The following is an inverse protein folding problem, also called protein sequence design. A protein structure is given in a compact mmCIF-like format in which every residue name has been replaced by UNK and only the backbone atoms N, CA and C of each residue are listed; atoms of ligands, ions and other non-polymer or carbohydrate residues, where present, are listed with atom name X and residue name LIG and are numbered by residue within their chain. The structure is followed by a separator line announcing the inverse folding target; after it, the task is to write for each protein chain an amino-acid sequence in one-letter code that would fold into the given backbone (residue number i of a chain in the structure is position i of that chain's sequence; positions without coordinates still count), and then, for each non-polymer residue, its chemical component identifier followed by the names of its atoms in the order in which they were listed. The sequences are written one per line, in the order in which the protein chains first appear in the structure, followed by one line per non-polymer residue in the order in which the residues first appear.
data_IF_602172341778
#
_entry.id   IF_602172341778
#
_cell.length_a   1.000
_cell.length_b   1.000
_cell.length_c   1.000
_cell.angle_alpha   90.00
_cell.angle_beta   90.00
_cell.angle_gamma   90.00
#
_symmetry.space_group_name_H-M   'P 1'
#
loop_
_entity.id
_entity.type
_entity.pdbx_description
1 polymer ?
#
# COMPACT_ATOMS: atom_id res chain seq x y z
N UNK A 1 7.08 9.43 45.74
CA UNK A 1 6.07 9.27 46.95
C UNK A 1 5.02 10.22 46.83
N UNK A 2 3.99 11.32 46.36
CA UNK A 2 3.06 12.10 46.83
C UNK A 2 2.04 11.81 45.78
N UNK A 3 0.70 11.79 45.90
CA UNK A 3 -0.82 11.76 45.18
C UNK A 3 -1.45 12.97 45.72
N UNK A 4 -2.08 13.75 44.60
CA UNK A 4 -2.77 14.63 44.97
C UNK A 4 -3.96 14.78 43.38
N UNK A 5 -5.32 14.58 43.21
CA UNK A 5 -6.19 14.50 44.16
C UNK A 5 -6.78 15.72 43.42
N UNK A 6 -7.61 16.11 42.61
CA UNK A 6 -8.77 16.65 42.20
C UNK A 6 -9.05 18.02 42.29
N UNK A 7 -8.79 18.91 41.10
CA UNK A 7 -8.74 20.43 40.85
C UNK A 7 -9.07 20.26 39.61
N UNK A 8 -9.62 20.08 38.76
CA UNK A 8 -9.95 20.55 37.04
C UNK A 8 -11.55 21.23 36.85
N UNK A 9 -11.39 22.14 37.25
CA UNK A 9 -13.46 22.91 36.83
C UNK A 9 -13.09 23.67 35.83
N UNK A 10 -11.83 24.01 34.92
CA UNK A 10 -11.26 24.94 34.34
C UNK A 10 -11.32 24.35 32.53
N UNK A 11 -11.51 23.60 32.08
CA UNK A 11 -11.21 23.27 30.85
C UNK A 11 -12.20 23.41 29.66
N UNK A 12 -13.83 23.19 30.32
CA UNK A 12 -15.27 23.59 29.95
C UNK A 12 -14.97 24.94 29.13
N UNK A 13 -14.35 26.24 29.44
CA UNK A 13 -14.49 27.30 29.59
C UNK A 13 -13.32 27.69 28.26
N UNK A 14 -12.50 26.69 27.87
CA UNK A 14 -11.38 26.96 27.16
C UNK A 14 -12.22 26.32 25.67
N UNK A 15 -12.64 25.13 25.87
CA UNK A 15 -13.51 24.58 24.31
C UNK A 15 -15.06 25.69 23.86
N UNK A 16 -15.34 26.16 25.28
CA UNK A 16 -16.33 27.19 24.27
C UNK A 16 -15.33 28.80 24.27
N UNK A 17 -14.23 28.91 24.30
CA UNK A 17 -13.56 30.18 23.31
C UNK A 17 -13.13 29.20 22.70
N UNK A 18 -12.44 28.41 21.81
CA UNK A 18 -12.83 27.24 20.76
C UNK A 18 -13.99 27.47 20.15
N UNK A 19 -14.88 27.43 20.49
CA UNK A 19 -16.50 27.34 20.01
C UNK A 19 -16.58 28.50 19.01
N UNK A 20 -16.25 29.84 19.52
CA UNK A 20 -16.69 30.80 19.40
C UNK A 20 -15.75 31.41 18.20
N UNK A 21 -14.60 30.99 17.90
CA UNK A 21 -13.51 31.92 17.16
C UNK A 21 -13.90 31.10 15.72
N UNK A 22 -13.75 29.86 15.43
CA UNK A 22 -14.24 29.36 14.42
C UNK A 22 -15.65 28.52 13.85
N UNK A 23 -15.79 29.22 12.96
CA UNK A 23 -17.63 29.23 12.47
C UNK A 23 -17.21 27.70 12.45
N UNK A 24 -18.38 26.82 12.95
CA UNK A 24 -18.68 25.89 12.71
C UNK A 24 -18.72 25.24 11.06
N UNK A 25 -19.03 26.17 10.70
CA UNK A 25 -19.89 25.71 9.31
C UNK A 25 -18.30 25.48 7.78
N UNK A 26 -17.35 26.35 8.58
CA UNK A 26 -16.12 26.66 7.71
C UNK A 26 -15.06 25.76 8.13
N UNK A 27 -15.53 24.16 9.18
CA UNK A 27 -14.57 22.98 8.92
C UNK A 27 -15.26 22.00 8.67
N UNK A 28 -16.54 21.98 8.00
CA UNK A 28 -17.49 21.11 7.20
C UNK A 28 -17.24 21.22 5.67
N UNK A 29 -16.99 22.78 5.10
CA UNK A 29 -16.48 22.96 3.96
C UNK A 29 -15.12 22.52 3.82
N UNK A 30 -13.68 22.41 4.61
CA UNK A 30 -12.45 22.16 4.28
C UNK A 30 -12.59 20.70 4.61
N UNK A 31 -13.22 20.43 5.20
CA UNK A 31 -12.97 18.73 5.26
C UNK A 31 -14.19 17.83 3.79
N UNK A 32 -14.96 18.53 3.37
CA UNK A 32 -16.08 18.05 2.36
C UNK A 32 -14.79 17.90 1.05
N UNK A 33 -13.72 18.76 0.91
CA UNK A 33 -12.89 18.40 -0.17
C UNK A 33 -11.84 17.45 -0.25
N UNK A 34 -11.69 17.14 1.24
CA UNK A 34 -10.85 15.70 1.12
C UNK A 34 -11.26 14.22 0.92
N UNK A 35 -11.49 13.78 -0.30
CA UNK A 35 -12.01 12.46 -0.80
C UNK A 35 -11.22 11.65 0.03
N UNK A 36 -11.24 10.95 1.35
CA UNK A 36 -10.95 10.08 1.85
C UNK A 36 -10.64 8.80 1.33
N UNK A 37 -9.23 8.39 1.20
CA UNK A 37 -9.17 7.15 0.22
C UNK A 37 -9.37 5.92 1.40
N UNK A 38 -10.39 5.26 1.64
CA UNK A 38 -10.84 3.89 2.41
C UNK A 38 -10.81 3.17 1.85
N UNK A 39 -9.94 1.81 1.73
CA UNK A 39 -10.12 0.80 1.57
C UNK A 39 -11.12 -0.50 2.04
N UNK A 40 -11.42 -1.42 1.48
CA UNK A 40 -12.49 -2.08 2.27
C UNK A 40 -11.37 -3.52 2.44
N UNK A 41 -12.44 -4.50 2.80
CA UNK A 41 -12.27 -5.89 3.28
C UNK A 41 -12.11 -6.21 1.50
N UNK A 42 -13.18 -6.22 1.00
CA UNK A 42 -13.39 -6.56 -0.80
C UNK A 42 -12.10 -6.34 -1.35
N UNK A 43 -11.78 -4.95 -1.20
CA UNK A 43 -10.30 -4.61 -1.76
C UNK A 43 -9.65 -5.46 -1.66
N UNK A 44 -9.22 -5.27 -0.15
CA UNK A 44 -8.13 -6.48 0.39
C UNK A 44 -7.93 -7.69 -0.58
N UNK A 45 -9.23 -8.24 -0.08
CA UNK A 45 -9.07 -9.44 -0.78
C UNK A 45 -9.27 -9.43 -2.48
N UNK A 46 -9.46 -8.16 -3.46
CA UNK A 46 -9.10 -8.58 -4.61
C UNK A 46 -7.82 -7.93 -4.85
N UNK A 47 -6.93 -7.14 -4.10
CA UNK A 47 -5.89 -7.20 -4.19
C UNK A 47 -5.16 -8.64 -3.77
N UNK A 48 -4.94 -9.15 -2.55
CA UNK A 48 -4.91 -10.48 -2.19
C UNK A 48 -4.95 -11.47 -3.57
N UNK A 49 -5.75 -11.56 -3.92
CA UNK A 49 -5.74 -12.64 -5.34
C UNK A 49 -5.13 -11.88 -6.68
N UNK A 50 -5.03 -11.10 -6.60
CA UNK A 50 -3.53 -10.27 -7.74
C UNK A 50 -2.25 -10.82 -7.29
N UNK A 51 -2.35 -10.65 -5.74
CA UNK A 51 -1.09 -10.80 -5.50
C UNK A 51 -0.89 -12.49 -5.22
N UNK A 52 -1.99 -13.64 -5.60
CA UNK A 52 -1.83 -15.20 -5.41
C UNK A 52 -1.99 -15.06 -3.59
N UNK A 53 -1.87 -14.35 -2.84
CA UNK A 53 -2.09 -14.55 -1.17
C UNK A 53 -3.48 -14.98 -1.23
N UNK A 54 -3.31 -16.22 -0.44
CA UNK A 54 -4.05 -16.97 0.59
C UNK A 54 -4.53 -16.40 2.03
N UNK A 55 -5.80 -15.52 2.89
CA UNK A 55 -5.48 -14.67 3.71
C UNK A 55 -7.04 -15.57 4.44
N UNK A 56 -6.76 -15.76 5.90
CA UNK A 56 -7.65 -15.78 6.77
C UNK A 56 -8.28 -13.82 7.00
N UNK A 57 -9.52 -15.03 7.67
CA UNK A 57 -10.67 -13.56 8.18
C UNK A 57 -10.05 -12.83 9.10
N UNK A 58 -9.00 -13.36 9.78
CA UNK A 58 -8.13 -12.58 10.71
C UNK A 58 -7.67 -11.64 10.02
N UNK A 59 -6.62 -12.20 8.94
CA UNK A 59 -5.63 -11.92 8.35
C UNK A 59 -6.23 -10.53 7.66
N UNK A 60 -7.42 -10.43 7.19
CA UNK A 60 -8.21 -9.60 6.27
C UNK A 60 -8.56 -8.43 6.80
N UNK A 61 -9.04 -8.42 7.96
CA UNK A 61 -9.40 -7.49 9.27
C UNK A 61 -8.47 -7.24 9.61
N UNK A 62 -7.09 -7.35 9.94
CA UNK A 62 -5.88 -6.72 10.36
C UNK A 62 -4.84 -6.54 9.00
N UNK A 63 -5.17 -6.73 7.93
CA UNK A 63 -4.28 -5.51 7.21
C UNK A 63 -5.27 -4.84 6.47
N UNK A 64 -6.64 -5.27 6.09
CA UNK A 64 -7.58 -4.01 6.43
C UNK A 64 -7.26 -2.57 6.95
N UNK A 65 -7.26 -2.71 8.01
CA UNK A 65 -6.74 -1.87 9.23
C UNK A 65 -5.19 -1.24 8.97
N UNK A 66 -4.35 -1.91 8.68
CA UNK A 66 -2.83 -1.70 8.35
C UNK A 66 -2.73 -1.31 6.94
N UNK A 67 -3.01 -1.32 5.93
CA UNK A 67 -3.24 -1.01 4.58
C UNK A 67 -4.23 0.17 4.78
N UNK A 68 -5.28 0.58 5.24
CA UNK A 68 -5.80 2.06 5.24
C UNK A 68 -4.81 2.76 6.08
N UNK A 69 -3.96 2.72 7.41
CA UNK A 69 -3.33 3.45 7.79
C UNK A 69 -2.24 4.01 6.74
N UNK A 70 -1.43 3.01 6.44
CA UNK A 70 -0.27 3.69 4.94
C UNK A 70 -0.59 4.07 4.21
N UNK A 71 -2.03 4.28 3.46
CA UNK A 71 -2.76 4.49 2.89
C UNK A 71 -2.88 6.44 3.42
N UNK A 72 -3.31 6.60 4.53
CA UNK A 72 -3.45 7.35 5.03
C UNK A 72 -1.90 8.39 4.97
N UNK A 73 -0.84 8.18 5.25
CA UNK A 73 0.40 8.50 5.27
C UNK A 73 0.83 8.61 3.77
N UNK A 74 0.09 8.30 3.14
CA UNK A 74 0.55 8.19 1.74
C UNK A 74 -0.20 9.73 1.24
N UNK A 75 -1.53 9.84 1.63
CA UNK A 75 -2.32 10.70 1.38
C UNK A 75 -1.41 12.39 1.61
N UNK A 76 -0.14 12.21 2.76
CA UNK A 76 1.05 13.10 2.48
C UNK A 76 1.06 13.83 1.42
N UNK A 77 1.64 13.25 1.24
CA UNK A 77 2.68 13.44 -0.55
C UNK A 77 1.29 13.75 -1.82
N UNK A 78 -0.07 14.44 -1.60
CA UNK A 78 -1.05 14.91 -2.47
C UNK A 78 -0.97 16.51 -2.02
N UNK A 79 -0.10 16.86 -0.95
CA UNK A 79 0.14 18.16 -0.45
C UNK A 79 1.29 18.60 -1.15
N UNK A 80 1.86 18.28 -2.63
CA UNK A 80 3.12 18.45 -3.07
C UNK A 80 2.47 19.17 -4.36
N UNK A 81 2.77 20.28 -4.57
CA UNK A 81 2.53 20.91 -6.26
C UNK A 81 3.80 19.90 -6.93
N UNK A 82 3.31 19.01 -7.90
CA UNK A 82 3.94 18.45 -8.73
C UNK A 82 3.31 18.87 -10.52
N UNK A 83 2.57 19.89 -10.79
CA UNK A 83 2.54 20.19 -11.77
C UNK A 83 3.35 19.85 -13.21
N UNK A 84 4.75 20.41 -12.61
CA UNK A 84 5.94 20.79 -13.53
C UNK A 84 6.59 19.83 -13.84
N UNK A 85 6.85 19.26 -12.73
CA UNK A 85 7.84 18.19 -12.28
C UNK A 85 7.24 16.82 -13.25
N UNK A 86 8.25 16.20 -13.96
CA UNK A 86 8.31 15.02 -14.44
C UNK A 86 8.48 13.85 -13.45
N UNK A 87 7.78 12.89 -13.89
CA UNK A 87 7.82 11.85 -13.17
C UNK A 87 9.47 10.65 -13.39
N UNK A 88 10.17 10.34 -12.45
CA UNK A 88 11.76 10.24 -12.27
C UNK A 88 11.68 8.42 -12.49
N UNK A 89 11.89 7.97 -13.54
CA UNK A 89 11.54 6.45 -13.79
C UNK A 89 12.66 5.53 -13.62
N UNK A 90 14.19 6.25 -13.85
CA UNK A 90 15.17 5.62 -13.72
C UNK A 90 16.31 6.71 -13.38
N UNK A 91 16.75 6.84 -12.34
CA UNK A 91 17.62 7.57 -12.05
C UNK A 91 19.10 8.00 -13.12
N UNK A 92 19.62 6.39 -13.55
CA UNK A 92 20.46 7.21 -14.60
C UNK A 92 19.44 7.45 -16.19
N UNK A 93 20.63 8.35 -17.07
CA UNK A 93 20.23 8.49 -18.04
C UNK A 93 20.49 7.46 -19.28
N UNK A 94 19.66 5.91 -19.28
CA UNK A 94 19.71 5.06 -19.30
C UNK A 94 19.33 5.32 -21.24
N UNK A 95 19.96 4.69 -22.18
CA UNK A 95 19.41 4.47 -23.61
C UNK A 95 20.12 3.45 -24.40
N UNK A 96 18.89 3.76 -25.29
CA UNK A 96 19.33 2.09 -26.51
C UNK A 96 20.22 1.28 -26.00
N UNK A 97 20.38 0.77 -24.50
CA UNK A 97 21.43 -0.70 -24.12
C UNK A 97 20.97 -1.91 -25.05
N UNK A 98 21.19 -1.85 -26.01
CA UNK A 98 20.78 -3.64 -26.69
C UNK A 98 21.87 -4.43 -26.52
N UNK A 99 21.11 -5.45 -26.81
CA UNK A 99 22.17 -6.93 -26.92
C UNK A 99 22.73 -7.20 -28.37
N UNK A 100 23.69 -7.82 -28.10
CA UNK A 100 24.07 -8.14 -29.69
C UNK A 100 23.24 -9.34 -29.94
N UNK A 101 22.75 -9.68 -31.25
CA UNK A 101 21.99 -10.32 -31.50
C UNK A 101 22.76 -11.87 -32.06
N UNK A 102 23.74 -12.70 -30.83
CA UNK A 102 24.52 -13.64 -30.69
C UNK A 102 24.30 -14.53 -30.14
N UNK A 103 24.05 -15.97 -30.36
CA UNK A 103 24.34 -17.07 -29.87
C UNK A 103 24.88 -17.13 -28.49
N UNK A 104 24.51 -17.57 -26.89
CA UNK A 104 25.49 -17.61 -26.32
C UNK A 104 25.35 -19.52 -25.59
N UNK A 105 26.48 -19.85 -24.53
CA UNK A 105 25.95 -20.82 -23.95
C UNK A 105 24.76 -20.80 -22.91
N UNK A 106 23.47 -21.72 -22.57
CA UNK A 106 22.77 -21.52 -21.99
C UNK A 106 23.27 -22.26 -21.05
N UNK A 107 22.32 -22.31 -19.71
CA UNK A 107 22.17 -23.26 -18.85
C UNK A 107 22.11 -25.38 -18.69
N UNK A 108 22.87 -25.85 -19.15
CA UNK A 108 21.65 -27.38 -18.83
C UNK A 108 20.30 -27.48 -18.87
N UNK A 109 19.96 -28.89 -19.10
CA UNK A 109 18.26 -28.63 -18.14
C UNK A 109 18.65 -29.14 -17.19
N UNK A 110 19.03 -29.93 -16.70
CA UNK A 110 19.80 -30.49 -15.62
C UNK A 110 20.05 -28.95 -14.05
N UNK A 111 21.04 -28.13 -14.81
CA UNK A 111 21.21 -26.53 -14.08
C UNK A 111 20.05 -26.30 -14.06
N UNK A 112 18.54 -25.79 -15.16
CA UNK A 112 17.68 -25.30 -15.14
C UNK A 112 16.91 -26.07 -13.83
N UNK A 113 16.48 -27.03 -14.20
CA UNK A 113 15.98 -27.93 -12.80
C UNK A 113 16.96 -27.75 -11.24
N UNK A 114 17.69 -27.96 -11.41
CA UNK A 114 18.14 -28.10 -10.32
C UNK A 114 17.53 -27.43 -8.92
N UNK A 115 16.74 -26.53 -9.07
CA UNK A 115 16.09 -25.63 -8.09
C UNK A 115 14.12 -25.78 -8.07
N UNK A 116 14.25 -27.45 -9.01
CA UNK A 116 12.40 -27.11 -9.12
C UNK A 116 11.95 -28.17 -8.11
N UNK A 117 11.01 -28.19 -7.54
CA UNK A 117 10.54 -28.60 -6.61
C UNK A 117 9.97 -29.40 -6.60
N UNK A 118 9.45 -29.56 -8.28
CA UNK A 118 8.83 -31.07 -8.76
C UNK A 118 9.06 -30.93 -10.27
N UNK A 119 9.64 -31.87 -10.81
CA UNK A 119 10.54 -32.20 -12.06
C UNK A 119 9.37 -33.46 -13.02
N UNK A 120 9.61 -33.42 -13.61
CA UNK A 120 9.03 -34.35 -14.48
C UNK A 120 9.42 -35.04 -15.86
N UNK A 121 10.16 -36.29 -16.61
CA UNK A 121 11.01 -35.67 -17.87
C UNK A 121 11.85 -35.07 -18.46
N UNK A 122 12.56 -34.54 -17.65
CA UNK A 122 13.06 -32.87 -17.43
C UNK A 122 12.24 -31.47 -17.82
N UNK A 123 11.45 -31.62 -17.60
CA UNK A 123 10.32 -30.55 -17.53
C UNK A 123 9.88 -30.37 -15.74
N UNK A 124 9.65 -28.74 -15.96
CA UNK A 124 9.07 -28.63 -14.67
C UNK A 124 7.33 -29.18 -14.60
N UNK A 125 6.61 -29.85 -13.44
CA UNK A 125 5.95 -30.65 -13.48
C UNK A 125 4.83 -29.53 -12.22
N UNK A 126 3.88 -29.00 -13.02
CA UNK A 126 2.59 -28.46 -12.50
C UNK A 126 1.15 -28.71 -12.40
N UNK A 127 0.15 -28.10 -11.59
CA UNK A 127 -1.29 -28.76 -11.68
C UNK A 127 -1.36 -28.52 -12.96
N UNK A 128 -2.00 -29.04 -13.91
CA UNK A 128 -2.85 -28.63 -15.32
C UNK A 128 -3.78 -27.49 -14.91
N UNK A 129 -3.84 -26.44 -15.97
CA UNK A 129 -4.78 -25.83 -15.81
C UNK A 129 -5.77 -25.67 -16.69
N UNK A 130 -7.04 -26.42 -15.95
CA UNK A 130 -8.01 -26.30 -16.84
C UNK A 130 -9.50 -25.39 -16.74
N UNK A 131 -9.54 -24.21 -17.68
CA UNK A 131 -10.68 -23.58 -17.51
C UNK A 131 -12.19 -23.77 -17.22
N UNK A 132 -12.69 -23.21 -15.54
CA UNK A 132 -13.66 -23.59 -15.31
C UNK A 132 -14.73 -21.99 -15.12
#
# INVERSE_FOLDING_TARGET
MVKFGHFWPRVSQLVSIYRLCYNQEMISDVIAEVEYVSITSKDVAHVANLARLKLTDQEMEQYTEQLNKILQHAEELQKLDLENVEPTSHVLPIQNVMRDDRTRQWLTNEQALSNAPDEDEGQFRVPAVMEG
#
